data_IF_252417234908
#
_entry.id   IF_252417234908
#
_cell.length_a   1.000
_cell.length_b   1.000
_cell.length_c   1.000
_cell.angle_alpha   90.00
_cell.angle_beta   90.00
_cell.angle_gamma   90.00
#
_symmetry.space_group_name_H-M   'P 1'
#
loop_
_entity.id
_entity.type
_entity.pdbx_description
1 polymer ?
#
# COMPACT_ATOMS: atom_id res chain seq x y z
N UNK A 1 -6.96 8.61 5.72
CA UNK A 1 -6.95 9.27 4.83
C UNK A 1 -6.07 8.59 3.49
N UNK A 2 -5.58 7.63 3.73
CA UNK A 2 -5.10 6.81 2.35
C UNK A 2 -6.53 6.10 2.26
N UNK A 3 -7.29 5.14 2.66
CA UNK A 3 -8.28 4.58 2.56
C UNK A 3 -9.52 5.13 1.96
N UNK A 4 -9.49 6.78 2.15
CA UNK A 4 -10.42 7.45 2.22
C UNK A 4 -10.12 7.95 0.43
N UNK A 5 -8.82 8.33 0.21
CA UNK A 5 -8.59 8.30 -0.91
C UNK A 5 -8.38 7.55 -2.03
N UNK A 6 -8.41 6.33 -1.53
CA UNK A 6 -8.35 5.13 -2.79
C UNK A 6 -10.21 4.68 -3.22
N UNK A 7 -10.75 4.74 -2.09
CA UNK A 7 -12.47 4.94 -1.92
C UNK A 7 -12.94 6.07 -2.89
N UNK A 8 -12.61 7.59 -2.66
CA UNK A 8 -12.82 8.64 -3.72
C UNK A 8 -12.43 8.23 -4.91
N UNK A 9 -11.62 7.55 -5.29
CA UNK A 9 -11.05 7.00 -6.71
C UNK A 9 -11.56 5.70 -7.10
N UNK A 10 -12.57 4.93 -6.17
CA UNK A 10 -13.56 4.06 -6.84
C UNK A 10 -11.74 2.65 -6.96
N UNK A 11 -10.76 3.14 -6.49
CA UNK A 11 -9.61 1.75 -6.61
C UNK A 11 -10.37 0.88 -5.35
N UNK A 12 -10.23 -0.31 -5.83
CA UNK A 12 -10.32 -1.88 -5.27
C UNK A 12 -9.23 -1.82 -4.16
N UNK A 13 -9.40 -1.77 -2.87
CA UNK A 13 -7.64 -2.63 -2.12
C UNK A 13 -8.13 -3.56 -0.92
N UNK A 14 -7.13 -4.21 -0.62
CA UNK A 14 -7.19 -5.27 0.30
C UNK A 14 -6.66 -4.55 1.57
N UNK A 15 -7.60 -4.44 2.44
CA UNK A 15 -7.05 -3.97 3.66
C UNK A 15 -6.71 -5.09 4.69
N UNK A 16 -5.19 -5.20 5.21
CA UNK A 16 -4.42 -6.32 5.96
C UNK A 16 -4.36 -5.32 7.37
N UNK A 17 -4.64 -5.90 8.56
CA UNK A 17 -4.70 -5.88 9.56
C UNK A 17 -3.06 -6.41 10.14
N UNK A 18 -2.01 -5.64 9.78
CA UNK A 18 -0.92 -5.92 10.28
C UNK A 18 -0.93 -6.87 12.34
N UNK A 19 -1.75 -5.45 12.93
CA UNK A 19 -1.53 -5.76 14.13
C UNK A 19 -2.35 -7.13 14.63
N UNK A 20 -3.37 -7.82 14.04
CA UNK A 20 -4.21 -8.66 13.93
C UNK A 20 -3.99 -10.36 13.02
N UNK A 21 -3.33 -9.74 12.21
CA UNK A 21 -2.74 -11.17 11.29
C UNK A 21 -1.12 -10.97 11.24
N UNK A 22 -0.82 -12.02 11.43
CA UNK A 22 0.55 -12.19 11.66
C UNK A 22 1.09 -12.72 10.07
N UNK A 23 0.27 -13.18 9.59
CA UNK A 23 1.10 -13.29 7.99
C UNK A 23 1.10 -12.18 7.24
N UNK A 24 0.28 -11.03 7.27
CA UNK A 24 0.30 -9.86 6.84
C UNK A 24 1.41 -9.06 7.37
N UNK A 25 1.58 -9.40 8.68
CA UNK A 25 3.15 -8.83 9.15
C UNK A 25 4.23 -9.63 8.83
N UNK A 26 4.53 -10.45 8.62
CA UNK A 26 5.37 -10.88 8.05
C UNK A 26 5.26 -10.49 6.35
N UNK A 27 4.07 -10.67 5.77
CA UNK A 27 4.63 -9.87 4.34
C UNK A 27 5.15 -8.42 4.27
N UNK A 28 4.28 -8.01 5.43
CA UNK A 28 4.80 -6.22 5.77
C UNK A 28 6.64 -6.13 5.72
N UNK A 29 6.40 -7.09 7.15
CA UNK A 29 8.08 -6.98 6.99
C UNK A 29 9.29 -7.39 5.62
N UNK A 30 8.47 -8.51 5.37
CA UNK A 30 9.75 -9.10 4.07
C UNK A 30 9.22 -7.89 2.61
N UNK A 31 8.39 -7.13 2.23
CA UNK A 31 8.31 -6.03 1.81
C UNK A 31 9.00 -5.08 1.18
N UNK A 32 8.73 -4.45 2.92
CA UNK A 32 9.24 -3.15 3.38
C UNK A 32 10.82 -3.19 3.96
N UNK A 33 11.68 -4.47 4.04
CA UNK A 33 12.97 -4.75 4.07
C UNK A 33 13.23 -4.16 5.98
N UNK A 34 12.25 -4.71 6.46
CA UNK A 34 12.16 -4.57 8.29
C UNK A 34 11.37 -3.53 8.92
N UNK A 35 11.25 -2.17 7.77
CA UNK A 35 10.30 -1.53 8.14
C UNK A 35 8.98 -1.51 9.44
N UNK A 36 8.25 -1.88 9.76
CA UNK A 36 7.06 -1.75 11.17
C UNK A 36 6.49 -0.85 11.00
N UNK A 37 6.79 0.60 10.08
CA UNK A 37 6.00 1.37 10.40
C UNK A 37 4.54 1.65 9.76
N UNK A 38 3.44 1.86 10.15
CA UNK A 38 2.23 1.92 9.40
C UNK A 38 2.03 3.17 9.13
N UNK A 39 1.19 3.86 8.24
CA UNK A 39 0.17 3.04 7.11
C UNK A 39 1.97 2.54 6.40
N UNK A 40 1.60 1.45 5.78
CA UNK A 40 2.37 0.74 4.71
C UNK A 40 1.19 0.34 3.66
N UNK A 41 1.79 0.61 2.31
CA UNK A 41 1.00 0.47 0.96
C UNK A 41 2.11 -0.47 0.44
N UNK A 42 1.31 -1.61 -0.97
CA UNK A 42 1.90 -2.41 -2.01
C UNK A 42 0.81 -2.12 -3.01
N UNK A 43 1.38 -1.51 -3.55
CA UNK A 43 0.57 -1.67 -5.20
C UNK A 43 1.13 -1.98 -6.30
N UNK A 44 0.60 -3.77 -6.56
CA UNK A 44 0.85 -4.40 -7.56
C UNK A 44 0.37 -4.10 -8.56
N UNK A 45 1.01 -3.36 -9.58
CA UNK A 45 0.61 -3.33 -11.39
C UNK A 45 0.47 -4.58 -12.43
N UNK A 46 -0.35 -4.25 -13.47
CA UNK A 46 -0.56 -5.22 -14.01
C UNK A 46 0.68 -5.48 -14.95
N UNK A 47 1.81 -5.21 -15.21
CA UNK A 47 2.84 -5.24 -15.32
C UNK A 47 3.55 -6.06 -14.29
N UNK A 48 3.63 -6.66 -13.88
CA UNK A 48 3.69 -7.75 -12.52
C UNK A 48 4.95 -6.78 -11.61
N UNK A 49 4.92 -5.31 -11.85
CA UNK A 49 6.05 -4.98 -10.77
C UNK A 49 4.97 -4.36 -9.25
N UNK A 50 5.72 -4.86 -8.68
CA UNK A 50 5.55 -4.66 -6.87
C UNK A 50 5.88 -3.16 -6.94
N UNK A 51 5.10 -2.34 -6.05
CA UNK A 51 5.83 -1.17 -5.56
C UNK A 51 5.68 -0.83 -3.82
N UNK A 52 6.73 -1.03 -3.24
CA UNK A 52 6.27 -0.54 -1.50
C UNK A 52 6.07 0.66 -1.32
N UNK A 53 5.52 0.81 -0.52
CA UNK A 53 5.45 2.84 -0.77
C UNK A 53 5.21 2.77 1.51
N UNK A 54 6.17 2.92 1.73
CA UNK A 54 6.44 3.39 3.09
C UNK A 54 5.68 4.52 3.78
N UNK A 55 4.58 4.73 4.38
CA UNK A 55 4.10 5.75 4.94
C UNK A 55 2.86 5.90 4.08
N UNK A 56 2.30 7.32 4.27
CA UNK A 56 1.44 7.40 3.44
C UNK A 56 1.75 8.90 2.75
N UNK A 57 1.64 8.62 1.10
CA UNK A 57 2.79 9.70 0.35
C UNK A 57 1.54 9.96 -1.18
N UNK A 58 0.60 11.01 -0.76
CA UNK A 58 -0.39 11.10 -2.01
C UNK A 58 0.59 11.17 -3.36
N UNK A 59 1.60 11.72 -3.78
CA UNK A 59 2.17 11.60 -5.34
C UNK A 59 2.39 10.28 -5.28
N UNK A 60 3.52 9.75 -4.45
CA UNK A 60 3.79 8.55 -5.01
C UNK A 60 2.56 7.22 -5.10
N UNK A 61 1.86 7.12 -4.15
CA UNK A 61 0.65 6.71 -4.26
C UNK A 61 -0.11 6.98 -5.52
N UNK A 62 -0.60 8.06 -5.65
CA UNK A 62 -1.08 8.46 -7.34
C UNK A 62 -0.04 7.76 -8.80
N UNK A 63 1.23 8.13 -8.24
CA UNK A 63 1.87 7.43 -9.50
C UNK A 63 2.12 6.22 -9.56
N UNK A 64 2.42 5.34 -8.21
CA UNK A 64 2.04 3.87 -8.35
C UNK A 64 0.69 3.50 -9.35
N UNK A 65 -0.16 3.82 -8.63
CA UNK A 65 -1.87 3.84 -9.28
C UNK A 65 -2.04 4.00 -10.53
N UNK A 66 -1.05 5.39 -10.91
CA UNK A 66 -1.37 5.92 -12.18
C UNK A 66 -2.47 6.93 -12.55
N UNK A 67 -2.61 7.38 -11.15
CA UNK A 67 -3.75 8.46 -10.92
C UNK A 67 -3.09 9.60 -11.03
N UNK A 68 -3.42 10.33 -12.80
CA UNK A 68 -2.86 11.85 -13.13
C UNK A 68 -4.04 13.00 -12.18
N UNK A 69 -3.13 13.69 -11.30
CA UNK A 69 -3.41 15.14 -10.72
C UNK A 69 -2.90 16.15 -11.31
#
# INVERSE_FOLDING_TARGET
MLKTHLTEKNISFVEKLVDQDDAAKDEMLAKSNGYLGVPFTVVKKDSGEEESIIGFDKAKTNRALGIQE
#
